data_IF_928462734403
#
_entry.id   IF_928462734403
#
_cell.length_a   1.000
_cell.length_b   1.000
_cell.length_c   1.000
_cell.angle_alpha   90.00
_cell.angle_beta   90.00
_cell.angle_gamma   90.00
#
_symmetry.space_group_name_H-M   'P 1'
#
loop_
_entity.id
_entity.type
_entity.pdbx_description
1 polymer ?
#
# COMPACT_ATOMS: atom_id res chain seq x y z
N UNK A 1 -6.29 -23.45 -13.14
CA UNK A 1 -5.61 -23.18 -12.10
C UNK A 1 -7.36 -22.79 -11.44
N UNK A 2 -7.71 -23.15 -10.17
CA UNK A 2 -8.69 -22.71 -8.67
C UNK A 2 -8.05 -22.46 -7.27
N UNK A 3 -8.47 -21.29 -7.21
CA UNK A 3 -7.87 -20.63 -6.20
C UNK A 3 -9.27 -20.77 -5.21
N UNK A 4 -9.05 -21.07 -3.63
CA UNK A 4 -9.73 -21.48 -2.64
C UNK A 4 -9.35 -20.69 -1.33
N UNK A 5 -10.30 -19.60 -0.78
CA UNK A 5 -9.98 -19.25 0.29
C UNK A 5 -10.38 -20.19 1.66
N UNK A 6 -9.61 -19.80 2.20
CA UNK A 6 -9.79 -20.80 3.52
C UNK A 6 -9.47 -20.50 4.76
N UNK A 7 -10.50 -20.69 6.06
CA UNK A 7 -10.52 -19.86 7.49
C UNK A 7 -9.94 -20.89 8.00
N UNK A 8 -8.39 -20.65 8.62
CA UNK A 8 -7.75 -21.91 9.20
C UNK A 8 -7.84 -21.76 10.76
N UNK A 9 -8.48 -22.29 11.63
CA UNK A 9 -8.81 -22.16 13.12
C UNK A 9 -7.24 -22.03 13.76
N UNK A 10 -6.78 -21.19 14.97
CA UNK A 10 -5.62 -20.65 15.60
C UNK A 10 -5.28 -22.05 15.69
N UNK A 11 -5.84 -22.76 16.55
CA UNK A 11 -5.37 -23.93 17.37
C UNK A 11 -4.49 -25.26 16.26
N UNK A 12 -5.60 -24.91 14.94
CA UNK A 12 -4.93 -26.05 13.56
C UNK A 12 -4.08 -25.62 12.70
N UNK A 13 -3.51 -24.60 13.05
CA UNK A 13 -2.38 -24.20 12.56
C UNK A 13 -1.11 -25.21 12.38
N UNK A 14 -0.23 -25.53 13.61
CA UNK A 14 0.37 -26.86 13.68
C UNK A 14 -0.17 -28.23 13.06
N UNK A 15 -1.49 -28.44 12.73
CA UNK A 15 -1.60 -29.77 11.65
C UNK A 15 -1.60 -29.12 10.72
N UNK A 16 -2.11 -27.77 9.89
CA UNK A 16 -1.93 -27.54 8.91
C UNK A 16 -0.72 -27.72 8.10
N UNK A 17 0.85 -27.03 9.17
CA UNK A 17 1.55 -27.00 8.65
C UNK A 17 2.64 -28.49 8.30
N UNK A 18 2.08 -28.87 9.69
CA UNK A 18 2.79 -30.28 9.71
C UNK A 18 2.53 -31.11 8.46
N UNK A 19 1.13 -31.41 8.02
CA UNK A 19 0.48 -32.12 6.98
C UNK A 19 0.90 -31.41 5.31
N UNK A 20 1.66 -29.97 5.62
CA UNK A 20 1.97 -29.61 4.45
C UNK A 20 3.10 -29.92 3.60
N UNK A 21 3.89 -30.69 4.28
CA UNK A 21 5.63 -31.12 4.20
C UNK A 21 6.51 -29.76 3.17
N UNK A 22 5.89 -29.01 3.44
CA UNK A 22 6.34 -27.61 2.78
C UNK A 22 7.74 -26.81 3.98
N UNK A 23 8.66 -26.63 3.19
CA UNK A 23 10.08 -25.76 3.52
C UNK A 23 9.04 -24.32 4.17
N UNK A 24 9.40 -23.91 5.57
CA UNK A 24 8.68 -22.87 5.94
C UNK A 24 9.94 -21.45 5.73
N UNK A 25 9.29 -20.94 5.11
CA UNK A 25 9.61 -19.50 4.57
C UNK A 25 9.20 -18.45 5.58
N UNK A 26 9.90 -17.98 7.02
CA UNK A 26 9.31 -16.81 7.61
C UNK A 26 9.18 -15.43 7.13
N UNK A 27 8.59 -14.91 6.87
CA UNK A 27 8.93 -13.46 5.85
C UNK A 27 8.39 -12.95 6.76
N UNK A 28 9.59 -11.87 7.59
CA UNK A 28 9.82 -11.30 8.70
C UNK A 28 9.05 -9.70 8.97
N UNK A 29 8.14 -9.40 7.74
CA UNK A 29 7.35 -7.80 7.61
C UNK A 29 6.37 -7.98 6.75
N UNK A 30 5.50 -8.95 5.98
CA UNK A 30 4.37 -8.90 5.70
C UNK A 30 3.75 -9.84 7.25
N UNK A 31 2.53 -9.68 6.91
CA UNK A 31 1.33 -10.30 7.82
C UNK A 31 0.99 -12.01 7.40
N UNK A 32 2.23 -12.13 6.76
CA UNK A 32 1.98 -13.78 5.91
C UNK A 32 3.10 -14.50 6.92
N UNK A 33 2.51 -15.70 7.44
CA UNK A 33 2.98 -16.83 8.57
C UNK A 33 3.50 -17.34 7.71
N UNK A 34 3.05 -17.89 6.45
CA UNK A 34 3.54 -19.22 5.56
C UNK A 34 3.42 -18.71 4.43
N UNK A 35 3.89 -18.79 3.19
CA UNK A 35 4.00 -18.60 1.62
C UNK A 35 5.08 -19.74 1.38
N UNK A 36 4.18 -20.91 0.24
CA UNK A 36 4.14 -21.48 -0.67
C UNK A 36 4.60 -21.45 -2.22
N UNK A 37 5.39 -21.47 -3.39
CA UNK A 37 5.33 -21.49 -4.22
C UNK A 37 6.29 -22.97 -4.66
N UNK A 38 5.44 -23.47 -5.48
CA UNK A 38 5.77 -25.18 -6.40
C UNK A 38 5.43 -25.40 -7.41
N UNK A 39 5.64 -24.94 -9.04
CA UNK A 39 5.50 -24.62 -10.21
C UNK A 39 3.90 -23.95 -9.92
N UNK A 40 2.72 -24.76 -10.63
CA UNK A 40 1.79 -24.37 -10.50
C UNK A 40 0.72 -23.74 -9.10
N UNK A 41 1.27 -24.69 -7.85
CA UNK A 41 1.07 -24.20 -6.64
C UNK A 41 0.90 -23.44 -5.73
N UNK A 42 0.34 -22.20 -4.93
CA UNK A 42 1.04 -21.24 -3.96
C UNK A 42 -0.21 -21.66 -2.98
N UNK A 43 0.93 -21.53 -1.90
CA UNK A 43 -0.54 -21.42 -0.58
C UNK A 43 -0.32 -20.43 0.34
N UNK A 44 -0.70 -19.63 1.02
CA UNK A 44 -0.22 -18.56 1.75
C UNK A 44 -1.09 -18.25 2.99
N UNK A 45 -0.63 -17.85 3.95
CA UNK A 45 -1.57 -18.04 5.33
C UNK A 45 -1.07 -16.86 5.92
N UNK A 46 -1.98 -15.77 6.57
CA UNK A 46 -2.25 -14.88 6.70
C UNK A 46 -2.66 -14.41 7.98
N UNK A 47 -1.57 -13.39 9.46
CA UNK A 47 -2.17 -13.24 10.32
C UNK A 47 -2.63 -11.92 10.62
N UNK A 48 -3.48 -11.57 9.79
CA UNK A 48 -4.50 -10.45 9.65
C UNK A 48 -5.53 -10.10 10.58
N UNK A 49 -6.14 -10.88 11.19
CA UNK A 49 -7.75 -11.02 11.74
C UNK A 49 -7.65 -11.52 13.23
N UNK A 50 -7.14 -10.03 13.91
CA UNK A 50 -7.52 -10.25 15.29
C UNK A 50 -8.01 -11.52 15.87
N UNK A 51 -7.54 -12.28 16.98
CA UNK A 51 -8.46 -13.34 17.27
C UNK A 51 -9.12 -14.43 16.36
N UNK A 52 -9.01 -14.02 15.34
CA UNK A 52 -10.10 -15.14 14.54
C UNK A 52 -9.36 -15.84 13.55
N UNK A 53 -9.81 -17.08 13.47
CA UNK A 53 -9.09 -18.01 12.01
C UNK A 53 -8.67 -17.68 10.86
N UNK A 54 -7.15 -17.76 10.82
CA UNK A 54 -6.22 -17.02 9.92
C UNK A 54 -6.95 -17.40 8.43
N UNK A 55 -6.46 -16.22 7.68
CA UNK A 55 -7.02 -16.33 6.15
C UNK A 55 -6.12 -17.20 5.79
N UNK A 56 -6.43 -17.97 4.80
CA UNK A 56 -5.44 -18.41 3.87
C UNK A 56 -5.81 -18.83 2.41
N UNK A 57 -4.74 -18.90 1.15
CA UNK A 57 -5.29 -19.21 0.03
C UNK A 57 -4.49 -20.05 -0.43
N UNK A 58 -5.02 -20.74 -1.31
CA UNK A 58 -4.56 -22.31 -1.75
C UNK A 58 -4.84 -22.18 -3.13
N UNK A 59 -3.73 -22.07 -4.28
CA UNK A 59 -4.42 -22.01 -5.60
C UNK A 59 -3.26 -23.34 -6.14
N UNK A 60 -3.96 -23.92 -7.21
CA UNK A 60 -3.95 -25.02 -7.58
C UNK A 60 -4.40 -25.69 -8.31
N UNK A 61 -4.20 -26.98 -8.68
CA UNK A 61 -5.02 -27.77 -10.15
C UNK A 61 -6.57 -28.39 -9.03
N UNK A 62 -6.55 -28.93 -7.72
CA UNK A 62 -7.07 -29.10 -6.68
C UNK A 62 -6.88 -29.24 -5.43
N UNK A 63 -7.80 -28.87 -4.57
CA UNK A 63 -7.34 -28.50 -2.80
C UNK A 63 -7.31 -29.85 -2.39
N UNK A 64 -5.98 -30.34 -1.61
CA UNK A 64 -5.69 -30.96 -0.98
C UNK A 64 -6.67 -31.28 -0.18
N UNK A 65 -6.98 -32.34 0.06
CA UNK A 65 -8.19 -32.84 1.05
C UNK A 65 -8.18 -32.39 2.57
N UNK A 66 -6.82 -32.39 3.23
CA UNK A 66 -6.80 -31.94 4.86
C UNK A 66 -6.88 -30.62 4.65
N UNK A 67 -7.29 -29.84 3.21
CA UNK A 67 -7.74 -28.23 3.33
C UNK A 67 -9.03 -28.03 2.95
N UNK A 68 -9.82 -29.20 3.16
CA UNK A 68 -11.28 -28.91 2.93
C UNK A 68 -11.72 -28.52 3.71
N UNK A 69 -11.96 -28.93 5.08
CA UNK A 69 -13.04 -28.36 6.61
C UNK A 69 -12.84 -27.11 6.58
N UNK A 70 -11.06 -26.24 6.07
CA UNK A 70 -11.09 -24.87 6.08
C UNK A 70 -11.58 -24.08 4.83
N UNK A 71 -12.21 -24.70 4.02
CA UNK A 71 -12.96 -23.90 2.99
C UNK A 71 -14.31 -22.98 3.33
N UNK A 72 -13.83 -21.66 3.14
CA UNK A 72 -15.01 -21.36 3.23
C UNK A 72 -16.10 -20.93 2.31
N UNK A 73 -17.53 -21.70 3.06
CA UNK A 73 -19.01 -21.98 2.04
C UNK A 73 -19.28 -20.43 1.48
N UNK A 74 -19.50 -20.62 0.56
CA UNK A 74 -20.16 -19.25 -0.25
C UNK A 74 -21.60 -18.85 0.23
N UNK A 75 -21.52 -17.94 0.57
CA UNK A 75 -22.88 -16.90 1.34
C UNK A 75 -23.37 -16.68 -0.30
N UNK A 76 -24.33 -17.02 -0.71
CA UNK A 76 -25.15 -16.39 -1.47
C UNK A 76 -25.38 -15.20 -1.41
N UNK A 77 -24.88 -13.93 -2.12
CA UNK A 77 -25.37 -12.37 -1.97
C UNK A 77 -26.02 -12.50 -3.93
N UNK A 78 -27.44 -12.61 -4.38
CA UNK A 78 -27.82 -12.29 -5.29
C UNK A 78 -27.52 -11.02 -5.58
N UNK A 79 -26.50 -10.54 -7.05
CA UNK A 79 -25.90 -9.61 -7.41
C UNK A 79 -26.64 -9.45 -8.71
N UNK A 80 -27.96 -8.53 -8.95
CA UNK A 80 -27.94 -7.97 -10.39
C UNK A 80 -26.80 -7.74 -11.04
N UNK A 81 -26.58 -7.59 -12.16
CA UNK A 81 -25.59 -7.12 -12.68
C UNK A 81 -25.54 -5.72 -13.06
N UNK A 82 -23.96 -4.92 -12.84
CA UNK A 82 -24.32 -3.42 -13.15
C UNK A 82 -23.02 -3.60 -14.14
N UNK A 83 -23.33 -2.24 -15.27
CA UNK A 83 -22.81 -2.85 -16.82
C UNK A 83 -21.59 -2.18 -16.72
N UNK A 84 -20.83 -3.07 -17.66
CA UNK A 84 -18.91 -3.44 -17.49
C UNK A 84 -18.77 -1.83 -18.02
N UNK A 85 -17.76 -1.86 -16.87
CA UNK A 85 -16.48 -0.90 -17.30
C UNK A 85 -15.45 -0.84 -16.16
N UNK A 86 -15.28 -2.04 -16.92
CA UNK A 86 -13.85 -2.59 -16.15
C UNK A 86 -12.37 -1.82 -16.20
N UNK A 87 -11.82 -1.34 -15.14
CA UNK A 87 -10.49 -1.43 -14.91
C UNK A 87 -9.88 -2.42 -15.48
N UNK A 88 -8.68 -2.59 -16.29
CA UNK A 88 -7.96 -3.63 -16.60
C UNK A 88 -6.41 -3.50 -16.33
N UNK A 89 -5.85 -4.87 -15.60
CA UNK A 89 -4.58 -5.10 -15.29
C UNK A 89 -3.75 -5.28 -16.62
N UNK A 90 -2.87 -4.28 -16.68
CA UNK A 90 -1.59 -4.16 -17.75
C UNK A 90 -0.66 -4.92 -16.91
N UNK A 91 0.05 -5.34 -18.30
CA UNK A 91 1.48 -5.61 -18.17
C UNK A 91 2.37 -5.12 -18.89
N UNK A 92 1.70 -4.46 -20.16
CA UNK A 92 2.67 -4.16 -21.21
C UNK A 92 3.46 -2.67 -20.78
N UNK A 93 4.94 -2.21 -20.81
CA UNK A 93 5.20 -0.94 -21.05
C UNK A 93 4.57 -0.28 -21.46
N UNK A 94 4.12 1.06 -20.37
CA UNK A 94 4.05 2.28 -21.19
C UNK A 94 5.21 3.24 -21.78
N UNK A 95 5.12 3.12 -23.17
CA UNK A 95 6.04 3.81 -24.25
C UNK A 95 5.42 5.33 -24.48
N UNK A 96 4.04 5.29 -24.57
CA UNK A 96 3.61 6.31 -24.94
C UNK A 96 3.07 7.65 -24.31
N UNK A 97 3.31 9.08 -24.79
CA UNK A 97 3.64 10.27 -23.81
C UNK A 97 2.10 10.98 -24.96
N UNK A 98 1.28 11.82 -23.96
CA UNK A 98 1.38 12.45 -22.78
C UNK A 98 0.14 11.08 -22.14
N UNK A 99 0.97 10.95 -20.58
CA UNK A 99 0.18 10.11 -19.56
C UNK A 99 0.47 10.33 -18.09
N UNK A 100 -0.46 9.94 -17.54
CA UNK A 100 -0.66 10.13 -15.98
C UNK A 100 -0.21 8.86 -14.86
N UNK A 101 0.54 8.97 -14.55
CA UNK A 101 0.62 8.24 -12.71
C UNK A 101 0.37 8.47 -11.89
N UNK A 102 0.64 7.63 -10.61
CA UNK A 102 0.32 7.66 -9.21
C UNK A 102 0.91 6.44 -8.64
N UNK A 103 1.48 7.31 -7.61
CA UNK A 103 2.04 6.01 -6.37
C UNK A 103 2.24 6.60 -5.42
N UNK A 104 2.62 6.28 -4.44
CA UNK A 104 2.19 6.73 -2.85
C UNK A 104 3.58 5.91 -1.22
N UNK A 105 3.10 6.44 -0.88
CA UNK A 105 4.54 6.22 0.45
C UNK A 105 3.87 6.26 1.49
N UNK A 106 4.33 5.78 2.56
CA UNK A 106 4.26 5.93 4.24
C UNK A 106 3.17 5.15 4.96
N UNK A 107 2.59 4.10 4.09
CA UNK A 107 1.83 3.13 4.27
C UNK A 107 2.22 2.06 5.08
N UNK A 108 3.23 1.62 4.74
CA UNK A 108 3.91 0.59 5.42
C UNK A 108 4.66 1.48 7.30
N UNK A 109 4.70 3.00 7.08
CA UNK A 109 5.55 3.34 8.14
C UNK A 109 4.84 3.26 9.64
N UNK A 110 5.08 3.38 10.47
CA UNK A 110 4.27 3.55 11.71
C UNK A 110 4.35 5.14 12.37
N UNK A 111 5.46 5.80 11.77
CA UNK A 111 5.72 7.00 11.99
C UNK A 111 5.07 7.70 10.82
N UNK A 112 4.59 9.48 11.17
CA UNK A 112 4.58 9.73 9.94
C UNK A 112 3.37 9.49 8.95
N UNK A 113 3.02 10.82 7.82
CA UNK A 113 1.79 10.51 7.43
C UNK A 113 2.15 9.54 6.06
N UNK A 114 0.88 9.21 5.12
CA UNK A 114 0.71 8.81 3.95
C UNK A 114 0.64 9.61 2.78
N UNK A 115 0.82 9.33 1.76
CA UNK A 115 1.69 10.50 0.52
C UNK A 115 1.18 9.69 -0.34
N UNK A 116 0.36 10.43 -1.65
CA UNK A 116 -0.31 10.31 -2.85
C UNK A 116 0.09 11.00 -3.62
N UNK A 117 0.81 10.98 -4.43
CA UNK A 117 1.10 11.92 -6.02
C UNK A 117 1.21 10.90 -7.34
N UNK A 118 0.16 11.88 -7.99
CA UNK A 118 -0.05 12.20 -9.77
C UNK A 118 1.25 12.28 -10.13
N UNK A 119 1.19 11.98 -11.02
CA UNK A 119 2.56 12.87 -11.93
C UNK A 119 1.81 12.98 -13.50
N UNK A 120 2.14 14.11 -14.09
CA UNK A 120 1.44 13.89 -16.04
C UNK A 120 3.16 14.44 -16.33
N UNK A 121 3.45 13.22 -17.49
CA UNK A 121 4.82 13.11 -18.40
C UNK A 121 3.88 13.69 -20.50
N UNK A 122 4.36 14.89 -20.53
CA UNK A 122 4.35 14.66 -22.19
C UNK A 122 5.45 13.84 -22.80
N UNK A 123 6.18 14.92 -23.88
CA UNK A 123 7.14 13.58 -24.64
C UNK A 123 8.50 14.45 -24.28
N UNK A 124 8.69 15.88 -24.12
CA UNK A 124 9.74 17.00 -23.44
C UNK A 124 9.74 16.42 -22.21
N UNK A 125 8.88 16.40 -20.83
CA UNK A 125 9.32 15.47 -19.55
C UNK A 125 9.73 14.98 -19.51
N UNK A 126 9.51 13.69 -20.46
CA UNK A 126 9.67 11.92 -20.78
C UNK A 126 10.99 12.18 -20.91
N UNK A 127 11.31 13.07 -21.72
CA UNK A 127 12.91 12.67 -22.55
C UNK A 127 13.81 13.58 -21.08
N UNK A 128 13.43 14.83 -20.52
CA UNK A 128 13.78 15.00 -19.46
C UNK A 128 14.00 14.36 -18.18
N UNK A 129 12.60 13.85 -17.71
CA UNK A 129 12.92 12.60 -16.69
C UNK A 129 13.82 11.22 -16.95
N UNK A 130 13.60 11.09 -18.14
CA UNK A 130 14.57 10.05 -18.67
C UNK A 130 16.11 10.20 -18.42
N UNK A 131 16.99 11.84 -18.40
CA UNK A 131 17.96 11.63 -18.31
C UNK A 131 18.44 11.95 -17.01
N UNK A 132 17.50 12.16 -16.14
CA UNK A 132 17.66 11.98 -14.45
C UNK A 132 17.59 10.39 -13.98
N UNK A 133 17.87 9.64 -14.76
CA UNK A 133 18.16 8.47 -14.45
C UNK A 133 16.63 7.87 -13.37
N UNK A 134 15.85 7.95 -13.01
CA UNK A 134 14.79 7.51 -11.99
C UNK A 134 14.78 6.43 -12.57
N UNK A 135 14.99 5.18 -12.70
CA UNK A 135 14.84 4.14 -12.81
C UNK A 135 15.15 3.38 -11.47
N UNK A 136 14.32 2.23 -10.43
CA UNK A 136 14.52 2.06 -9.18
C UNK A 136 14.64 2.73 -8.23
N UNK A 137 13.83 3.69 -8.16
CA UNK A 137 13.37 4.44 -7.14
C UNK A 137 13.58 3.98 -5.34
N UNK A 138 13.52 2.54 -5.73
CA UNK A 138 13.48 1.73 -4.45
C UNK A 138 14.92 1.46 -4.03
N UNK A 139 15.57 1.37 -4.63
CA UNK A 139 17.11 1.75 -4.27
C UNK A 139 17.97 2.85 -3.52
N UNK A 140 17.33 4.15 -4.62
CA UNK A 140 17.86 5.42 -4.59
C UNK A 140 17.98 5.48 -2.95
N UNK A 141 18.66 6.42 -2.37
CA UNK A 141 19.18 7.07 -1.10
C UNK A 141 18.33 8.25 -1.21
N UNK A 142 17.87 8.28 -0.03
CA UNK A 142 16.83 9.68 0.54
C UNK A 142 17.86 10.64 0.44
N UNK A 143 19.01 10.78 0.46
CA UNK A 143 19.71 12.03 -0.73
C UNK A 143 19.56 12.41 -1.84
N UNK A 144 19.63 11.18 -2.56
CA UNK A 144 19.31 11.57 -4.27
C UNK A 144 17.87 11.77 -4.34
N UNK A 145 16.39 11.12 -3.44
CA UNK A 145 15.21 11.36 -3.75
C UNK A 145 15.34 12.86 -3.11
N UNK A 146 15.46 13.49 -2.09
CA UNK A 146 15.45 15.07 -2.05
C UNK A 146 16.17 15.56 -3.22
N UNK A 147 17.26 15.43 -4.07
CA UNK A 147 18.06 16.49 -4.89
C UNK A 147 16.85 15.72 -5.77
N UNK A 148 16.42 15.21 -6.43
CA UNK A 148 15.50 14.75 -7.65
C UNK A 148 14.12 15.19 -7.54
N UNK A 149 13.50 14.73 -6.19
CA UNK A 149 12.09 15.21 -5.75
C UNK A 149 12.33 17.02 -5.78
N UNK A 150 13.43 18.11 -5.66
CA UNK A 150 13.13 18.98 -5.41
C UNK A 150 13.77 19.59 -7.06
N UNK A 151 14.23 18.74 -7.95
CA UNK A 151 14.21 19.57 -9.60
C UNK A 151 13.21 18.75 -9.94
N UNK A 152 12.16 17.85 -9.67
CA UNK A 152 11.17 17.59 -10.35
C UNK A 152 9.60 17.99 -9.90
N UNK A 153 9.71 18.44 -8.84
CA UNK A 153 8.30 19.34 -8.39
C UNK A 153 8.14 20.81 -8.87
N UNK A 154 9.13 21.32 -9.41
CA UNK A 154 8.54 22.35 -10.15
C UNK A 154 8.95 22.32 -11.74
N UNK A 155 8.93 21.06 -12.27
CA UNK A 155 9.03 21.34 -13.83
C UNK A 155 7.80 20.10 -14.00
N UNK A 156 7.59 19.39 -13.46
CA UNK A 156 6.69 18.15 -13.53
C UNK A 156 5.47 18.40 -12.86
N UNK A 157 4.27 18.78 -13.88
CA UNK A 157 3.01 18.73 -13.17
C UNK A 157 2.36 17.51 -12.32
N UNK A 158 2.19 17.78 -11.26
CA UNK A 158 1.81 17.17 -10.35
C UNK A 158 0.86 17.22 -9.50
N UNK A 159 0.08 16.47 -8.79
CA UNK A 159 -0.87 16.52 -7.67
C UNK A 159 -0.63 15.70 -6.36
N UNK A 160 -0.31 15.85 -4.95
CA UNK A 160 -0.34 15.61 -4.01
C UNK A 160 -0.99 15.65 -3.10
N UNK A 161 -1.44 14.17 -2.05
CA UNK A 161 -2.73 14.30 -1.25
C UNK A 161 -1.29 13.95 0.26
N UNK A 162 -1.16 14.24 1.18
CA UNK A 162 -0.70 14.27 2.26
C UNK A 162 -1.60 14.17 3.26
N UNK A 163 -1.99 12.83 4.40
CA UNK A 163 -3.16 12.21 5.19
C UNK A 163 -2.44 12.51 6.36
N UNK A 164 -2.20 13.26 6.97
CA UNK A 164 -1.90 13.24 8.58
C UNK A 164 -2.01 12.36 9.48
N UNK A 165 -1.13 11.63 10.55
CA UNK A 165 -1.22 10.83 11.03
C UNK A 165 -3.29 10.74 11.91
N UNK A 166 -3.44 12.31 12.41
CA UNK A 166 -4.98 12.60 13.24
C UNK A 166 -5.67 12.02 12.08
N UNK A 167 -5.97 12.69 10.42
CA UNK A 167 -6.73 12.12 9.90
C UNK A 167 -6.63 10.52 9.75
N UNK A 168 -5.80 10.31 9.24
CA UNK A 168 -5.85 8.46 8.90
C UNK A 168 -6.18 7.53 10.54
N UNK A 169 -5.91 8.17 11.34
CA UNK A 169 -6.33 7.47 12.38
C UNK A 169 -8.43 7.62 12.98
N UNK A 170 -8.76 8.80 12.36
CA UNK A 170 -9.94 9.22 12.21
C UNK A 170 -10.68 7.90 11.17
N UNK A 171 -10.05 8.14 9.73
CA UNK A 171 -10.62 7.47 9.01
C UNK A 171 -10.52 5.97 9.46
N UNK A 172 -9.56 5.41 9.97
CA UNK A 172 -9.72 4.10 10.37
C UNK A 172 -10.55 3.37 10.85
N UNK A 173 -11.27 4.61 12.51
CA UNK A 173 -12.12 4.38 13.46
C UNK A 173 -13.18 4.30 12.78
N UNK A 174 -13.65 4.99 11.33
CA UNK A 174 -14.59 4.88 10.76
C UNK A 174 -14.69 3.82 9.82
N UNK A 175 -14.13 2.98 10.44
CA UNK A 175 -14.09 1.58 9.56
C UNK A 175 -13.29 1.40 8.37
N UNK A 176 -12.67 2.60 7.73
CA UNK A 176 -11.79 2.47 6.18
C UNK A 176 -10.52 1.37 6.53
N UNK A 177 -10.64 0.48 5.42
CA UNK A 177 -9.14 -0.09 5.29
C UNK A 177 -7.81 0.28 4.60
N UNK A 178 -6.96 0.14 4.64
CA UNK A 178 -5.90 0.58 4.17
C UNK A 178 -5.83 0.36 2.53
N UNK A 179 -6.30 -0.48 2.32
CA UNK A 179 -6.53 -0.76 0.63
C UNK A 179 -7.84 0.18 -0.08
N UNK A 180 -8.89 0.41 0.65
CA UNK A 180 -9.84 1.57 0.16
C UNK A 180 -9.21 2.48 0.47
N UNK A 181 -8.60 3.23 1.64
CA UNK A 181 -7.94 4.57 1.67
C UNK A 181 -6.42 4.98 0.55
N UNK A 182 -6.37 3.74 -0.05
CA UNK A 182 -4.85 3.67 -0.95
C UNK A 182 -5.86 3.88 -2.40
N UNK A 183 -6.91 3.03 -2.41
CA UNK A 183 -7.59 3.26 -3.98
C UNK A 183 -8.38 4.71 -3.87
N UNK A 184 -9.12 5.09 -2.68
CA UNK A 184 -9.48 6.59 -2.80
C UNK A 184 -8.50 7.70 -3.20
N UNK A 185 -7.21 7.45 -2.51
CA UNK A 185 -6.24 8.55 -2.35
C UNK A 185 -5.58 8.49 -4.20
N UNK A 186 -5.25 7.43 -4.61
CA UNK A 186 -4.51 7.46 -6.00
C UNK A 186 -5.91 8.31 -6.98
N UNK A 187 -7.64 7.49 -7.30
CA UNK A 187 -8.49 7.90 -7.75
C UNK A 187 -8.91 9.60 -7.70
N UNK A 188 -8.30 10.21 -6.75
CA UNK A 188 -8.66 11.42 -6.46
C UNK A 188 -7.33 12.30 -6.65
N UNK A 189 -6.37 11.69 -7.15
CA UNK A 189 -5.09 12.56 -7.75
C UNK A 189 -4.66 12.53 -9.15
N UNK A 190 -5.53 11.55 -9.33
CA UNK A 190 -5.25 10.94 -10.83
C UNK A 190 -6.31 11.72 -11.51
N UNK A 191 -7.83 11.47 -10.78
CA UNK A 191 -8.63 12.76 -11.86
C UNK A 191 -8.44 13.95 -11.78
N UNK A 192 -8.00 14.42 -10.36
CA UNK A 192 -7.64 15.94 -10.18
C UNK A 192 -6.42 16.28 -11.73
N UNK A 193 -5.31 15.84 -11.56
CA UNK A 193 -4.39 15.81 -12.00
C UNK A 193 -4.97 15.83 -13.76
N UNK A 194 -5.88 14.88 -14.10
CA UNK A 194 -6.32 14.80 -15.39
C UNK A 194 -7.17 15.68 -15.49
N UNK A 195 -8.04 16.25 -14.84
CA UNK A 195 -8.78 17.59 -14.96
C UNK A 195 -7.68 18.84 -15.40
N UNK A 196 -6.66 18.63 -14.10
CA UNK A 196 -6.05 20.15 -14.32
C UNK A 196 -5.17 20.44 -15.59
N UNK A 197 -4.66 19.11 -16.10
CA UNK A 197 -4.20 19.36 -17.79
C UNK A 197 -5.19 19.03 -18.82
N UNK A 198 -6.66 19.04 -18.75
CA UNK A 198 -7.55 18.90 -19.36
C UNK A 198 -6.83 17.47 -19.99
N UNK A 199 -6.61 16.51 -19.49
CA UNK A 199 -6.03 15.32 -19.72
C UNK A 199 -7.16 14.12 -20.25
N UNK A 200 -7.39 13.60 -21.28
CA UNK A 200 -8.76 12.49 -21.55
C UNK A 200 -8.02 11.37 -22.20
N UNK A 201 -6.20 10.94 -21.82
CA UNK A 201 -6.35 9.03 -21.93
C UNK A 201 -5.82 8.71 -20.53
N UNK A 202 -5.58 7.74 -20.68
CA UNK A 202 -5.27 6.50 -19.55
C UNK A 202 -4.62 7.12 -18.65
N UNK A 203 -4.98 6.88 -17.11
CA UNK A 203 -4.48 7.18 -15.98
C UNK A 203 -4.18 5.55 -15.32
N UNK A 204 -2.66 5.83 -14.48
CA UNK A 204 -2.05 4.76 -14.24
C UNK A 204 -1.48 4.69 -12.98
N UNK A 205 -2.03 3.61 -12.33
CA UNK A 205 -1.36 3.28 -10.78
C UNK A 205 -0.82 1.98 -10.60
N UNK A 206 0.39 1.42 -9.70
CA UNK A 206 0.79 0.15 -9.58
C UNK A 206 -0.05 -0.49 -9.55
N UNK A 207 -0.22 -1.89 -9.75
CA UNK A 207 -1.50 -3.01 -9.11
C UNK A 207 -1.06 -3.60 -7.51
N UNK A 208 -2.55 -3.11 -6.77
CA UNK A 208 -2.07 -3.62 -5.68
C UNK A 208 -3.55 -4.18 -5.31
N UNK A 209 -4.55 -3.91 -5.72
CA UNK A 209 -5.97 -4.86 -5.46
C UNK A 209 -6.63 -5.25 -6.48
N UNK A 210 -7.51 -6.38 -6.56
CA UNK A 210 -8.42 -7.04 -7.89
C UNK A 210 -9.26 -5.35 -7.86
N UNK A 211 -9.41 -5.38 -9.67
CA UNK A 211 -9.97 -4.50 -9.99
C UNK A 211 -11.70 -4.23 -9.71
N UNK A 212 -12.32 -5.18 -9.12
CA UNK A 212 -13.45 -5.65 -8.53
C UNK A 212 -13.22 -4.47 -6.97
N UNK A 213 -12.20 -5.10 -6.11
CA UNK A 213 -11.82 -4.24 -5.11
C UNK A 213 -11.85 -2.55 -5.34
N UNK A 214 -11.21 -2.27 -6.18
CA UNK A 214 -10.76 -1.02 -6.76
C UNK A 214 -11.94 -0.20 -6.88
N UNK A 215 -12.93 -0.65 -7.74
CA UNK A 215 -13.85 -0.12 -8.34
C UNK A 215 -14.98 -0.07 -6.82
N UNK A 216 -15.03 -1.39 -6.55
CA UNK A 216 -15.89 -1.10 -4.95
C UNK A 216 -15.37 0.33 -4.18
N UNK A 217 -14.01 0.22 -3.97
CA UNK A 217 -13.60 1.34 -3.18
C UNK A 217 -13.74 2.83 -3.74
N UNK A 218 -13.99 3.50 -5.03
CA UNK A 218 -13.78 4.17 -5.74
C UNK A 218 -15.67 4.06 -6.21
N UNK A 219 -16.09 3.67 -6.01
CA UNK A 219 -17.95 3.74 -6.12
C UNK A 219 -18.93 4.82 -6.48
N UNK A 220 -18.41 5.82 -5.03
CA UNK A 220 -18.97 6.75 -4.92
C UNK A 220 -17.75 8.26 -5.21
N UNK A 221 -16.94 8.05 -5.67
CA UNK A 221 -16.10 9.57 -6.60
C UNK A 221 -16.66 9.55 -8.11
N UNK A 222 -16.02 10.79 -8.05
CA UNK A 222 -16.41 11.43 -9.63
C UNK A 222 -14.76 10.52 -10.45
N UNK A 223 -15.33 10.16 -11.53
CA UNK A 223 -14.57 9.14 -12.46
C UNK A 223 -14.23 9.31 -13.19
N UNK A 224 -12.11 9.17 -13.39
CA UNK A 224 -12.13 8.84 -14.54
C UNK A 224 -11.13 7.22 -14.69
N UNK A 225 -11.61 6.89 -16.06
CA UNK A 225 -10.94 5.39 -16.30
C UNK A 225 -9.32 5.37 -15.79
N UNK A 226 -9.50 4.54 -14.86
CA UNK A 226 -8.09 4.15 -14.25
C UNK A 226 -8.22 2.75 -14.15
N UNK A 227 -6.56 2.19 -14.74
CA UNK A 227 -5.98 1.67 -15.26
C UNK A 227 -4.84 0.94 -13.81
N UNK A 228 -4.97 -0.35 -13.46
CA UNK A 228 -3.52 -0.97 -12.57
C UNK A 228 -2.27 -1.19 -13.50
N UNK A 229 -1.47 -1.02 -13.40
CA UNK A 229 -0.09 -1.70 -13.99
C UNK A 229 0.65 -2.37 -13.52
N UNK A 230 0.94 -3.49 -14.18
CA UNK A 230 1.68 -4.82 -12.92
C UNK A 230 2.70 -4.20 -12.92
N UNK A 231 3.58 -4.01 -12.14
CA UNK A 231 5.24 -3.28 -11.91
C UNK A 231 5.06 -2.18 -12.18
N UNK A 232 4.28 -1.42 -11.73
CA UNK A 232 4.40 -0.27 -12.35
C UNK A 232 5.06 1.12 -12.27
N UNK A 233 6.00 1.42 -11.36
CA UNK A 233 7.06 2.11 -11.56
C UNK A 233 8.30 1.27 -13.06
N UNK A 234 8.32 0.01 -12.77
CA UNK A 234 8.69 -0.47 -13.98
C UNK A 234 8.55 -0.13 -15.35
N UNK A 235 7.22 0.05 -15.28
CA UNK A 235 6.62 -0.60 -16.52
C UNK A 235 6.22 1.24 -17.13
N UNK A 236 6.01 2.36 -16.06
CA UNK A 236 5.30 3.48 -16.44
C UNK A 236 6.13 4.56 -16.17
N UNK A 237 6.64 5.55 -16.80
CA UNK A 237 7.98 6.99 -16.35
C UNK A 237 7.26 7.44 -15.41
N UNK A 238 6.33 7.95 -15.17
CA UNK A 238 4.93 8.51 -14.85
C UNK A 238 5.17 8.22 -13.50
N UNK A 239 4.71 6.70 -13.46
CA UNK A 239 4.54 6.29 -11.85
C UNK A 239 5.99 6.29 -11.47
N UNK A 240 6.74 5.67 -12.01
CA UNK A 240 8.32 5.94 -11.46
C UNK A 240 8.52 7.49 -11.00
N UNK A 241 7.87 8.61 -11.50
CA UNK A 241 8.55 9.64 -11.46
C UNK A 241 7.51 10.44 -10.20
N UNK A 242 6.06 9.76 -10.15
CA UNK A 242 5.11 9.76 -9.03
C UNK A 242 5.74 9.24 -7.56
N UNK A 243 6.50 8.44 -7.97
CA UNK A 243 7.44 7.44 -6.77
C UNK A 243 8.32 8.30 -6.43
N UNK A 244 9.28 9.12 -6.67
CA UNK A 244 9.79 9.95 -6.44
C UNK A 244 9.71 11.38 -5.87
N UNK A 245 8.56 11.97 -6.07
CA UNK A 245 7.60 12.83 -5.93
C UNK A 245 7.17 12.34 -4.22
N UNK A 246 6.49 11.16 -4.18
CA UNK A 246 5.62 10.72 -3.21
C UNK A 246 6.73 10.45 -2.17
N UNK A 247 8.05 10.21 -2.25
CA UNK A 247 9.01 9.40 -1.30
C UNK A 247 9.29 11.21 -0.99
N UNK A 248 10.00 12.15 -1.71
CA UNK A 248 10.16 13.85 -1.11
C UNK A 248 9.80 14.14 -0.42
N UNK A 249 8.08 14.26 -1.02
CA UNK A 249 7.00 14.62 0.20
C UNK A 249 6.59 13.88 1.56
N UNK A 250 7.11 12.50 1.05
CA UNK A 250 6.91 11.76 2.63
C UNK A 250 8.58 12.06 3.47
N UNK A 251 9.41 12.07 3.11
CA UNK A 251 10.91 12.79 3.58
C UNK A 251 11.26 14.11 4.28
N UNK A 252 10.23 15.10 3.43
CA UNK A 252 10.13 16.49 3.88
C UNK A 252 8.93 16.55 4.68
N UNK A 253 7.81 15.72 4.96
CA UNK A 253 6.80 15.77 6.42
C UNK A 253 8.22 15.14 7.81
N UNK A 254 8.92 14.26 7.19
CA UNK A 254 9.41 13.33 8.58
C UNK A 254 10.43 14.30 8.70
N UNK A 255 10.73 15.39 7.68
CA UNK A 255 11.79 16.14 8.24
C UNK A 255 11.00 17.30 9.33
N UNK A 256 10.20 17.87 9.23
CA UNK A 256 9.48 18.74 9.98
C UNK A 256 9.03 17.96 11.62
N UNK A 257 9.10 16.44 11.32
CA UNK A 257 8.61 16.38 12.80
C UNK A 257 10.51 15.86 13.33
N UNK A 258 11.13 15.81 12.37
CA UNK A 258 12.43 15.59 12.79
C UNK A 258 12.81 17.02 13.86
N UNK A 259 12.85 18.20 13.01
CA UNK A 259 13.29 19.10 13.42
C UNK A 259 12.84 19.73 14.83
N UNK A 260 11.29 19.83 14.66
CA UNK A 260 10.00 19.93 15.95
C UNK A 260 10.49 19.02 17.15
N UNK A 261 11.01 17.75 17.19
CA UNK A 261 11.10 16.89 17.85
C UNK A 261 12.62 16.64 18.57
N UNK A 262 13.63 17.58 17.63
CA UNK A 262 15.36 17.82 17.80
C UNK A 262 15.82 15.93 17.61
N UNK A 263 15.49 15.59 17.16
CA UNK A 263 15.52 13.67 17.04
C UNK A 263 15.66 13.13 15.61
N UNK A 264 16.18 12.06 15.14
CA UNK A 264 15.77 11.68 14.07
C UNK A 264 14.83 10.52 14.14
N UNK A 265 13.49 10.57 13.47
CA UNK A 265 12.50 9.15 13.64
C UNK A 265 12.80 8.05 12.53
N UNK A 266 12.88 7.11 12.92
CA UNK A 266 13.31 6.16 12.31
C UNK A 266 12.33 5.27 11.67
N UNK A 267 12.02 5.25 10.18
CA UNK A 267 11.19 4.78 9.52
C UNK A 267 10.83 3.53 9.63
N UNK A 268 9.54 2.85 8.41
CA UNK A 268 9.08 1.35 8.92
C UNK A 268 8.56 1.15 9.96
N UNK A 269 7.92 -0.28 10.48
CA UNK A 269 7.51 -0.68 11.76
C UNK A 269 7.98 -1.85 12.43
N UNK A 270 9.54 -1.91 12.27
CA UNK A 270 10.29 -3.22 13.01
C UNK A 270 10.73 -2.55 14.38
N UNK A 271 11.98 -3.31 14.76
CA UNK A 271 11.99 -3.27 16.44
C UNK A 271 12.88 -1.71 16.71
N UNK A 272 13.54 -1.45 15.58
CA UNK A 272 14.02 -0.13 16.16
C UNK A 272 12.62 0.84 16.14
N UNK A 273 12.00 1.13 15.41
CA UNK A 273 10.45 1.97 15.55
C UNK A 273 10.03 1.22 17.21
N UNK A 274 9.97 0.28 17.51
CA UNK A 274 9.37 0.40 18.58
C UNK A 274 10.05 0.77 19.96
N UNK A 275 11.38 0.70 20.00
CA UNK A 275 12.10 1.05 20.93
C UNK A 275 12.18 2.54 20.94
N UNK A 276 12.16 3.42 19.82
CA UNK A 276 11.86 4.78 19.40
C UNK A 276 10.58 5.02 19.78
N UNK A 277 9.27 4.41 19.49
CA UNK A 277 8.08 4.88 19.86
C UNK A 277 8.32 4.85 21.62
N UNK A 278 8.76 3.96 22.20
CA UNK A 278 9.00 3.88 23.56
C UNK A 278 9.27 5.19 24.69
N UNK A 279 11.07 5.31 23.86
CA UNK A 279 11.52 6.85 23.89
C UNK A 279 10.64 7.81 23.91
N UNK A 280 10.55 7.81 22.97
CA UNK A 280 10.14 9.43 22.83
C UNK A 280 8.08 9.13 23.15
N UNK A 281 7.71 8.10 23.73
CA UNK A 281 6.92 8.31 24.75
C UNK A 281 6.82 8.93 25.95
N UNK A 282 7.93 8.47 26.70
CA UNK A 282 9.10 8.84 27.74
C UNK A 282 9.02 10.22 27.71
N UNK A 283 9.69 10.65 26.45
CA UNK A 283 10.12 11.85 26.49
C UNK A 283 9.63 13.42 26.22
N UNK A 284 8.24 12.59 25.40
CA UNK A 284 7.51 14.15 24.92
C UNK A 284 6.59 13.66 24.74
N UNK A 285 5.85 12.57 25.74
CA UNK A 285 4.77 12.22 26.72
C UNK A 285 3.45 11.61 24.81
N UNK A 286 2.62 10.73 25.61
CA UNK A 286 1.25 10.19 24.59
C UNK A 286 0.79 11.57 23.77
N UNK A 287 0.31 12.33 24.17
CA UNK A 287 -0.16 13.26 23.52
C UNK A 287 0.60 14.11 22.43
N UNK A 288 1.97 13.97 22.34
CA UNK A 288 2.95 14.14 21.23
C UNK A 288 2.67 12.77 19.85
N UNK A 289 2.71 11.80 20.95
CA UNK A 289 2.98 9.79 20.38
C UNK A 289 1.69 10.20 19.12
N UNK A 290 0.43 10.06 20.40
CA UNK A 290 -0.91 9.28 18.89
C UNK A 290 -0.81 10.69 17.92
N UNK A 291 -0.27 11.92 17.77
CA UNK A 291 -1.04 12.62 16.94
C UNK A 291 0.91 12.52 15.56
N UNK A 292 1.57 11.47 15.60
CA UNK A 292 2.41 11.25 14.86
C UNK A 292 2.60 9.86 14.26
N UNK A 293 1.56 9.23 14.89
CA UNK A 293 1.43 7.53 14.81
C UNK A 293 0.31 7.15 13.96
N UNK A 294 0.05 5.77 13.51
CA UNK A 294 -0.92 4.98 13.04
C UNK A 294 -0.72 4.14 14.09
N UNK A 295 -2.53 3.82 14.37
CA UNK A 295 -2.78 3.75 15.63
C UNK A 295 -3.05 1.97 15.69
N UNK A 296 -3.54 1.83 14.32
CA UNK A 296 -4.47 0.19 13.74
C UNK A 296 -2.87 -0.80 13.90
N UNK A 297 -1.45 0.14 13.95
CA UNK A 297 -0.15 -0.22 13.56
C UNK A 297 0.39 -1.47 15.24
N UNK A 298 0.64 -2.53 15.10
CA UNK A 298 1.23 -3.26 15.89
C UNK A 298 2.17 -2.48 17.28
N UNK A 299 2.71 -1.84 16.58
CA UNK A 299 3.44 -0.99 17.55
C UNK A 299 2.63 0.04 18.22
N UNK A 300 1.90 0.02 18.16
CA UNK A 300 1.12 0.72 19.00
C UNK A 300 0.38 0.35 19.99
N UNK A 301 -0.27 -0.81 19.57
CA UNK A 301 -0.91 -1.64 20.18
C UNK A 301 0.01 -2.35 21.74
N UNK A 302 1.13 -2.02 21.26
CA UNK A 302 2.29 -2.97 22.16
C UNK A 302 2.77 -1.74 23.41
N UNK A 303 2.69 -0.65 22.92
CA UNK A 303 2.93 0.37 23.66
C UNK A 303 1.73 0.66 24.38
N UNK A 304 0.40 0.41 24.13
CA UNK A 304 -1.08 1.14 24.78
C UNK A 304 -2.18 0.08 25.04
N UNK A 305 -1.82 -0.76 25.18
CA UNK A 305 -2.79 -1.87 24.88
C UNK A 305 -4.16 -2.08 24.30
N UNK A 306 -5.02 -2.79 24.30
CA UNK A 306 -6.44 -2.37 24.01
C UNK A 306 -7.09 -0.89 24.23
N UNK A 307 -6.68 -1.16 25.52
CA UNK A 307 -7.55 0.08 26.30
C UNK A 307 -6.78 1.56 26.60
N UNK A 308 -5.75 1.74 25.91
CA UNK A 308 -5.29 2.91 25.99
C UNK A 308 -4.39 3.11 27.24
N UNK A 309 -4.16 2.22 28.15
CA UNK A 309 -3.25 2.28 29.36
C UNK A 309 -1.69 2.17 28.63
N UNK A 310 -1.05 2.48 29.47
CA UNK A 310 -0.06 1.67 29.49
C UNK A 310 0.56 0.32 29.91
N UNK A 311 1.03 -0.79 29.02
CA UNK A 311 1.78 -1.83 29.67
C UNK A 311 2.67 -1.41 30.15
#
# INVERSE_FOLDING_TARGET
MKSYELRIPREDLGIVIAQTKLPTVTNKHSYMIIYYEKGDTKFSIYDNTKNEPYKARYVGARLPKYLEPYLKQKAETLIKEPPKTTAKIITKKITTFPHIGSDEVGFGDFFGPLVVVAAYLDEDLATFVTTLNVKDSKTLEDTKIMLLGNLLKDKVPHVKNIVSNPKYNALIAEGYNMNQMKAMLHQNVLTTLAKRQKYSGKLYLDAFTSDQNYEKYTQLMKKAPVYQLKDGEANSLAIATASILARYYFLSEMEVLNVRYNTKIPLGAGVIVDKFAYDFLLKFGKNNLINIVKHNFRNFKDLFGDDGGLV
#
